data_IF_963131518924
#
_entry.id   IF_963131518924
#
_cell.length_a   1.000
_cell.length_b   1.000
_cell.length_c   1.000
_cell.angle_alpha   90.00
_cell.angle_beta   90.00
_cell.angle_gamma   90.00
#
_symmetry.space_group_name_H-M   'P 1'
#
loop_
_entity.id
_entity.type
_entity.pdbx_description
1 polymer ?
#
# COMPACT_ATOMS: atom_id res chain seq x y z
N UNK A 1 -12.63 23.25 -2.31
CA UNK A 1 -11.53 22.87 -3.40
C UNK A 1 -11.57 21.07 -3.58
N UNK A 2 -11.58 21.19 -5.10
CA UNK A 2 -11.57 19.76 -5.18
C UNK A 2 -10.08 18.92 -4.68
N UNK A 3 -10.00 17.97 -4.15
CA UNK A 3 -8.57 17.68 -3.18
C UNK A 3 -8.29 16.61 -4.50
N UNK A 4 -6.76 16.42 -4.76
CA UNK A 4 -5.97 16.10 -5.62
C UNK A 4 -5.77 14.53 -4.78
N UNK A 5 -6.27 13.58 -5.82
CA UNK A 5 -5.75 12.20 -5.75
C UNK A 5 -4.59 11.50 -5.51
N UNK A 6 -3.84 11.23 -4.77
CA UNK A 6 -2.73 10.34 -4.40
C UNK A 6 -2.72 9.19 -5.56
N UNK A 7 -1.04 8.92 -6.39
CA UNK A 7 -0.85 7.63 -6.70
C UNK A 7 0.05 6.96 -5.61
N UNK A 8 -0.09 5.80 -5.39
CA UNK A 8 0.79 5.32 -4.83
C UNK A 8 1.10 3.82 -4.54
N UNK A 9 2.40 3.66 -5.27
CA UNK A 9 3.07 2.59 -5.80
C UNK A 9 2.94 1.42 -3.69
N UNK A 10 2.81 0.26 -3.93
CA UNK A 10 2.59 -0.23 -2.54
C UNK A 10 3.40 -1.58 -2.49
N UNK A 11 5.08 -1.48 -1.81
CA UNK A 11 5.94 -2.58 -2.07
C UNK A 11 5.64 -3.51 -0.95
N UNK A 12 5.58 -4.80 -1.24
CA UNK A 12 5.60 -5.77 0.14
C UNK A 12 7.14 -6.17 -0.28
N UNK A 13 7.78 -6.14 1.21
CA UNK A 13 8.60 -6.45 1.67
C UNK A 13 9.17 -7.49 2.35
N UNK A 14 10.23 -8.75 2.15
CA UNK A 14 10.33 -9.44 2.47
C UNK A 14 12.34 -9.33 2.48
N UNK A 15 12.87 -8.74 4.07
CA UNK A 15 14.53 -8.53 3.74
C UNK A 15 14.87 -7.51 2.35
N UNK A 16 14.35 -6.80 2.28
CA UNK A 16 14.77 -6.16 1.40
C UNK A 16 14.34 -6.03 0.14
N UNK A 17 13.97 -7.15 -0.08
CA UNK A 17 13.39 -8.01 -1.54
C UNK A 17 12.03 -7.39 -1.79
N UNK A 18 11.80 -7.00 -3.41
CA UNK A 18 9.61 -6.66 -3.58
C UNK A 18 10.10 -8.09 -3.75
N UNK A 19 8.57 -8.37 -2.71
CA UNK A 19 8.13 -9.56 -3.01
C UNK A 19 6.11 -9.17 -3.14
N UNK A 20 5.82 -10.60 -4.62
CA UNK A 20 4.32 -10.25 -4.92
C UNK A 20 3.89 -11.53 -4.88
N UNK A 21 2.49 -11.60 -4.28
CA UNK A 21 1.35 -13.03 -4.48
C UNK A 21 0.48 -12.83 -4.91
N UNK A 22 -0.55 -13.80 -4.59
CA UNK A 22 -2.27 -13.58 -4.80
C UNK A 22 -2.60 -13.54 -3.83
N UNK A 23 -3.79 -12.59 -3.01
CA UNK A 23 -4.72 -12.85 -2.04
C UNK A 23 -3.39 -12.83 -0.83
N UNK A 24 -1.85 -12.35 -0.97
CA UNK A 24 -0.95 -12.46 0.21
C UNK A 24 -0.40 -13.74 -0.16
N UNK A 25 -0.58 -14.92 -0.63
CA UNK A 25 0.11 -16.29 -1.06
C UNK A 25 0.79 -16.03 -2.04
N UNK A 26 1.56 -17.30 -2.42
CA UNK A 26 2.33 -17.71 -3.38
C UNK A 26 3.49 -16.38 -3.85
N UNK A 27 4.12 -16.14 -2.46
CA UNK A 27 4.78 -14.84 -3.03
C UNK A 27 6.19 -15.02 -3.87
N UNK A 28 6.42 -14.06 -4.72
CA UNK A 28 7.33 -14.19 -5.69
C UNK A 28 8.57 -12.94 -5.48
N UNK A 29 9.81 -13.36 -5.85
CA UNK A 29 10.39 -12.04 -5.71
C UNK A 29 10.49 -11.66 -6.85
N UNK A 30 10.46 -9.94 -6.82
CA UNK A 30 10.87 -9.36 -8.42
C UNK A 30 12.25 -8.67 -8.41
N UNK A 31 12.82 -8.27 -6.78
CA UNK A 31 14.32 -7.68 -6.86
C UNK A 31 14.40 -7.00 -5.81
N UNK A 32 15.27 -5.90 -5.67
CA UNK A 32 15.70 -5.14 -5.03
C UNK A 32 14.51 -4.02 -4.56
N UNK A 33 13.72 -3.58 -3.83
CA UNK A 33 12.60 -2.53 -3.29
C UNK A 33 13.12 -1.74 -3.27
N UNK A 34 14.39 -1.17 -3.34
CA UNK A 34 14.90 0.83 -3.43
C UNK A 34 15.23 0.46 -4.98
N UNK A 35 15.43 -0.33 -6.05
CA UNK A 35 15.62 -0.18 -7.00
C UNK A 35 13.90 0.29 -7.68
N UNK A 36 13.08 -0.33 -7.35
CA UNK A 36 11.68 -0.02 -7.78
C UNK A 36 11.33 1.43 -7.11
N UNK A 37 11.64 1.10 -5.56
CA UNK A 37 11.19 2.95 -5.33
C UNK A 37 11.85 4.13 -6.28
N UNK A 38 12.96 3.83 -6.60
CA UNK A 38 13.50 5.20 -7.12
C UNK A 38 13.09 5.04 -8.94
N UNK A 39 12.86 3.67 -8.80
CA UNK A 39 11.86 3.90 -10.40
C UNK A 39 10.64 4.50 -10.36
N UNK A 40 9.77 4.55 -9.40
CA UNK A 40 8.66 4.82 -8.74
C UNK A 40 8.57 6.60 -8.77
N UNK A 41 9.44 6.51 -8.27
CA UNK A 41 9.68 7.99 -7.88
C UNK A 41 9.98 8.59 -8.96
N UNK A 42 10.65 8.15 -9.97
CA UNK A 42 11.49 8.94 -11.24
C UNK A 42 10.03 9.21 -12.30
N UNK A 43 9.07 7.81 -11.80
CA UNK A 43 7.54 8.00 -12.46
C UNK A 43 6.50 8.85 -12.20
N UNK A 44 7.28 9.97 -10.88
CA UNK A 44 5.87 10.65 -10.21
C UNK A 44 5.27 10.27 -9.45
N UNK A 45 5.41 9.06 -9.09
CA UNK A 45 4.77 8.79 -7.69
C UNK A 45 4.56 9.80 -6.50
N UNK A 46 3.18 9.83 -5.91
CA UNK A 46 2.82 10.62 -5.18
C UNK A 46 2.96 10.41 -3.33
N UNK A 47 3.56 9.35 -3.25
CA UNK A 47 4.02 8.78 -1.74
C UNK A 47 4.50 7.26 -2.26
N UNK A 48 5.47 6.75 -1.19
CA UNK A 48 5.86 5.39 -1.72
C UNK A 48 5.92 4.36 -0.66
N UNK A 49 4.69 3.44 -0.42
CA UNK A 49 4.52 2.81 0.86
C UNK A 49 5.23 1.67 0.57
N UNK A 50 5.95 1.17 1.98
CA UNK A 50 6.94 -0.38 2.43
C UNK A 50 5.96 -0.60 3.23
N UNK A 51 5.84 -2.11 2.99
CA UNK A 51 5.01 -3.07 3.65
C UNK A 51 6.14 -4.27 4.08
N UNK A 52 6.69 -4.69 5.28
CA UNK A 52 6.89 -5.77 5.61
C UNK A 52 5.75 -6.88 6.00
N UNK A 53 5.72 -7.23 4.69
CA UNK A 53 4.78 -8.63 4.50
C UNK A 53 4.87 -9.87 5.51
N UNK A 54 6.14 -10.27 6.00
CA UNK A 54 6.56 -10.84 6.65
C UNK A 54 6.60 -10.83 7.82
N UNK A 55 6.93 -9.41 8.91
CA UNK A 55 7.87 -9.22 9.84
C UNK A 55 6.27 -9.41 11.24
N UNK A 56 4.80 -9.46 10.94
CA UNK A 56 3.77 -10.03 11.71
C UNK A 56 4.08 -11.49 11.84
N UNK A 57 4.34 -12.55 10.84
CA UNK A 57 4.63 -13.84 10.95
C UNK A 57 5.42 -13.63 11.75
N UNK A 58 6.74 -13.57 11.62
CA UNK A 58 8.10 -14.10 12.43
C UNK A 58 8.24 -12.94 13.42
N UNK A 59 7.91 -12.11 13.58
CA UNK A 59 8.37 -10.59 15.17
C UNK A 59 9.27 -10.30 14.73
N UNK A 60 9.84 -9.71 13.11
CA UNK A 60 11.11 -9.13 13.19
C UNK A 60 10.86 -7.86 11.94
N UNK A 61 11.80 -7.38 12.53
CA UNK A 61 11.64 -6.28 12.35
C UNK A 61 12.82 -5.45 11.53
N UNK A 62 13.32 -5.98 9.95
CA UNK A 62 14.17 -5.08 9.36
C UNK A 62 14.08 -3.87 8.55
N UNK A 63 13.22 -3.57 8.45
CA UNK A 63 12.99 -2.41 7.32
C UNK A 63 13.81 -1.26 7.68
N UNK A 64 14.34 -1.55 9.04
CA UNK A 64 14.91 0.10 9.70
C UNK A 64 16.02 0.52 8.56
N UNK A 65 16.87 -0.42 8.11
CA UNK A 65 18.13 -0.18 7.10
C UNK A 65 17.08 0.09 5.76
N UNK A 66 16.66 -0.23 5.48
CA UNK A 66 16.20 0.23 3.82
C UNK A 66 15.36 0.67 3.96
N UNK A 67 14.65 1.56 4.98
CA UNK A 67 13.62 2.67 5.13
C UNK A 67 14.88 3.64 5.03
N UNK A 68 15.81 3.71 5.64
CA UNK A 68 16.91 4.79 5.76
C UNK A 68 17.70 5.19 4.13
N UNK A 69 18.04 3.77 3.88
CA UNK A 69 18.61 3.88 2.37
C UNK A 69 17.63 4.14 1.12
N UNK A 70 16.47 4.37 1.58
CA UNK A 70 14.99 4.37 0.65
C UNK A 70 14.80 6.10 0.41
N UNK A 71 14.75 6.25 1.45
CA UNK A 71 14.56 8.05 2.03
C UNK A 71 15.75 8.87 1.68
N UNK A 72 16.74 8.43 1.67
CA UNK A 72 18.50 9.32 0.76
C UNK A 72 18.41 9.42 -0.53
N UNK A 73 16.98 8.81 -1.44
CA UNK A 73 16.90 8.82 -2.54
C UNK A 73 15.32 9.11 -3.33
N UNK A 74 15.04 9.19 -2.16
CA UNK A 74 13.22 9.27 -2.71
C UNK A 74 12.78 10.85 -2.10
N UNK A 75 12.09 11.61 -2.96
CA UNK A 75 11.43 12.90 -1.81
C UNK A 75 9.99 12.90 -2.46
N UNK A 76 9.29 11.80 -2.07
CA UNK A 76 8.02 12.14 -1.40
C UNK A 76 7.66 10.97 -0.36
N UNK A 77 6.73 11.20 0.43
CA UNK A 77 6.52 10.73 1.59
C UNK A 77 7.07 9.14 1.85
N UNK A 78 7.53 8.75 2.60
CA UNK A 78 7.55 7.59 2.73
C UNK A 78 7.02 7.06 4.04
N UNK A 79 5.85 5.86 3.62
CA UNK A 79 5.06 5.47 4.41
C UNK A 79 5.73 4.27 4.84
N UNK A 80 5.70 4.09 6.10
CA UNK A 80 6.43 2.39 6.04
C UNK A 80 5.47 1.50 7.36
N UNK A 81 5.18 0.50 7.32
CA UNK A 81 4.45 -0.75 7.65
C UNK A 81 5.19 -1.70 7.64
N UNK A 82 4.40 -2.53 8.70
CA UNK A 82 5.16 -4.37 9.17
C UNK A 82 5.51 -4.06 10.44
N UNK A 83 5.66 -4.74 11.43
CA UNK A 83 5.75 -5.50 12.22
C UNK A 83 5.99 -4.34 13.46
N UNK A 84 5.86 -3.23 13.16
CA UNK A 84 5.10 -1.86 14.27
C UNK A 84 4.18 -2.79 15.69
N UNK A 85 5.21 -2.53 16.98
CA UNK A 85 4.47 -3.01 17.56
C UNK A 85 4.22 -2.08 18.92
N UNK A 86 4.84 -1.03 19.02
CA UNK A 86 5.09 -0.52 20.20
C UNK A 86 5.02 0.84 19.59
N UNK A 87 5.58 2.10 20.38
CA UNK A 87 6.28 3.63 20.42
C UNK A 87 7.42 3.68 20.11
N UNK A 88 8.20 2.43 20.42
CA UNK A 88 9.90 2.34 20.08
C UNK A 88 10.06 1.81 18.48
N UNK A 89 9.28 1.35 18.52
CA UNK A 89 9.09 0.90 16.81
C UNK A 89 8.77 1.65 16.08
N UNK A 90 7.84 2.73 16.23
CA UNK A 90 7.30 3.56 15.30
C UNK A 90 8.56 4.54 15.63
N UNK A 91 9.20 4.62 16.86
CA UNK A 91 9.94 6.05 17.07
C UNK A 91 11.25 5.81 15.96
N UNK A 92 11.86 4.07 16.03
CA UNK A 92 13.07 3.70 15.24
C UNK A 92 12.69 3.63 13.62
N UNK A 93 11.20 3.80 12.89
CA UNK A 93 10.92 4.05 11.73
C UNK A 93 11.05 5.20 11.39
N UNK A 94 10.51 6.60 11.79
CA UNK A 94 10.38 7.87 11.76
C UNK A 94 12.40 8.50 11.58
N UNK A 95 12.87 7.74 12.89
CA UNK A 95 14.06 7.97 12.81
C UNK A 95 15.18 7.42 11.65
N UNK A 96 14.49 6.32 10.97
CA UNK A 96 15.11 5.60 9.95
C UNK A 96 15.06 6.98 8.60
N UNK A 97 13.60 7.31 8.46
CA UNK A 97 13.33 8.33 7.86
C UNK A 97 12.23 8.56 6.66
N UNK A 98 11.26 7.33 7.82
CA UNK A 98 9.92 7.30 7.36
C UNK A 98 8.70 8.82 7.38
N UNK A 99 8.21 9.37 6.86
CA UNK A 99 7.06 10.65 6.83
C UNK A 99 6.47 9.75 7.47
N UNK A 100 5.72 8.52 7.59
CA UNK A 100 4.42 8.25 8.16
C UNK A 100 4.32 7.02 8.57
N UNK A 101 3.80 6.36 9.32
CA UNK A 101 4.22 4.49 9.78
C UNK A 101 2.49 4.04 9.44
N UNK A 102 2.49 2.70 9.28
CA UNK A 102 1.12 2.23 8.92
C UNK A 102 1.44 1.21 9.86
N UNK A 103 0.05 0.90 10.55
CA UNK A 103 -0.05 -0.10 11.56
C UNK A 103 -1.17 -1.42 11.43
N UNK A 104 -1.54 -2.16 11.42
CA UNK A 104 -2.78 -2.94 11.29
C UNK A 104 -3.13 -4.31 12.48
N UNK A 105 -2.48 -5.19 12.43
CA UNK A 105 -2.71 -6.26 13.67
C UNK A 105 -2.50 -5.60 14.92
N UNK A 106 -0.58 -5.35 15.02
CA UNK A 106 -1.42 -4.51 16.95
C UNK A 106 -1.81 -3.46 17.19
N UNK A 107 -2.83 -3.06 16.56
CA UNK A 107 -3.55 -1.24 16.93
C UNK A 107 -4.93 -2.91 16.98
N UNK A 108 -4.95 -3.98 16.15
CA UNK A 108 -6.45 -4.72 16.36
C UNK A 108 -6.39 -5.32 17.61
N UNK A 109 -4.87 -6.00 18.40
CA UNK A 109 -4.85 -6.16 19.75
C UNK A 109 -4.97 -5.48 20.48
N UNK A 110 -4.27 -4.26 20.59
CA UNK A 110 -4.03 -3.32 21.39
C UNK A 110 -4.35 -2.11 20.84
N UNK A 111 -5.88 -0.96 20.65
CA UNK A 111 -6.53 0.39 19.96
C UNK A 111 -5.29 1.45 20.65
N UNK A 112 -5.24 1.05 22.25
CA UNK A 112 -3.96 1.90 22.48
C UNK A 112 -2.92 2.51 22.24
N UNK A 113 -2.20 1.40 21.86
CA UNK A 113 -1.36 1.95 21.01
C UNK A 113 -1.66 2.86 19.83
N UNK A 114 -2.67 3.25 19.33
CA UNK A 114 -3.19 3.63 18.07
C UNK A 114 -3.39 5.44 18.89
N UNK A 115 -3.87 5.01 20.00
CA UNK A 115 -3.98 6.74 20.90
C UNK A 115 -2.81 7.17 21.15
N UNK A 116 -1.86 6.07 21.50
CA UNK A 116 -0.29 6.85 22.42
C UNK A 116 0.25 7.44 20.94
N UNK A 117 0.63 6.82 19.91
CA UNK A 117 1.38 6.92 18.59
C UNK A 117 0.73 8.06 18.03
N UNK A 118 -0.38 8.40 18.11
CA UNK A 118 -1.08 10.05 17.71
C UNK A 118 -1.06 10.87 18.19
N UNK A 119 -0.61 10.79 19.87
CA UNK A 119 -0.34 11.94 20.52
C UNK A 119 1.30 12.27 20.23
N UNK A 120 2.01 11.22 20.61
CA UNK A 120 3.14 11.43 20.48
C UNK A 120 3.74 11.82 19.08
N UNK A 121 3.62 11.41 18.00
CA UNK A 121 3.84 11.86 16.18
C UNK A 121 3.08 12.43 15.73
N UNK A 122 1.85 12.94 16.06
CA UNK A 122 0.70 13.40 15.39
C UNK A 122 -0.10 12.80 14.68
N UNK A 123 -1.59 12.89 14.60
CA UNK A 123 -2.41 11.72 14.05
C UNK A 123 -1.99 11.78 12.44
N UNK A 124 -1.57 12.79 11.72
CA UNK A 124 -1.15 12.88 9.85
C UNK A 124 -0.09 11.69 9.64
N UNK A 125 0.74 11.41 10.79
CA UNK A 125 1.53 10.45 10.46
C UNK A 125 1.22 9.16 10.68
N UNK A 126 0.13 8.72 11.24
CA UNK A 126 -0.46 7.66 11.68
C UNK A 126 -0.98 7.10 10.71
N UNK A 127 -0.86 6.06 10.13
CA UNK A 127 -2.32 5.17 9.02
C UNK A 127 -2.22 4.44 9.24
N UNK A 128 -3.23 3.83 9.27
CA UNK A 128 -4.54 2.17 9.83
C UNK A 128 -4.42 1.71 8.38
N UNK A 129 -3.83 0.40 8.48
CA UNK A 129 -4.62 -0.41 6.99
C UNK A 129 -5.32 -1.33 7.58
N UNK A 130 -6.45 -1.30 6.96
CA UNK A 130 -7.79 -2.36 7.41
C UNK A 130 -7.90 -3.65 6.06
N UNK A 131 -7.48 -4.49 6.45
CA UNK A 131 -7.32 -5.82 5.80
C UNK A 131 -9.00 -6.28 5.84
N UNK A 132 -9.97 -6.53 4.49
CA UNK A 132 -11.37 -6.76 4.88
C UNK A 132 -11.41 -8.24 3.57
N UNK A 133 -11.86 -8.73 4.87
CA UNK A 133 -12.37 -10.30 3.35
C UNK A 133 -13.69 -10.22 3.47
N UNK A 134 -14.23 -10.92 2.60
CA UNK A 134 -15.61 -10.98 2.06
C UNK A 134 -16.13 -12.66 2.45
N UNK A 135 -16.59 -13.34 3.08
CA UNK A 135 -17.66 -14.27 3.35
C UNK A 135 -18.76 -14.18 3.04
N UNK A 136 -19.26 -14.73 1.85
CA UNK A 136 -21.04 -15.11 2.18
C UNK A 136 -21.68 -13.78 2.15
N UNK A 137 -21.39 -12.72 1.50
CA UNK A 137 -21.50 -11.52 1.66
C UNK A 137 -21.74 -10.56 1.93
N UNK A 138 -20.72 -10.80 3.40
CA UNK A 138 -20.46 -10.01 4.66
C UNK A 138 -19.05 -9.77 4.34
N UNK A 139 -18.68 -8.71 5.01
CA UNK A 139 -17.22 -8.11 5.36
C UNK A 139 -16.64 -8.52 6.86
N UNK A 140 -15.72 -8.37 7.05
CA UNK A 140 -14.88 -8.85 8.17
C UNK A 140 -13.62 -8.29 8.25
N UNK A 141 -12.73 -7.90 9.27
CA UNK A 141 -11.57 -7.10 9.17
C UNK A 141 -10.71 -8.81 9.21
N UNK A 142 -9.30 -8.71 9.22
CA UNK A 142 -8.37 -9.61 9.18
C UNK A 142 -7.08 -9.34 9.95
N UNK A 143 -6.26 -9.60 10.39
CA UNK A 143 -4.70 -9.51 10.25
C UNK A 143 -3.87 -10.71 9.71
N UNK A 144 -2.77 -10.60 9.72
CA UNK A 144 -1.39 -11.63 9.52
C UNK A 144 -1.70 -11.67 8.07
N UNK A 145 -1.96 -10.93 7.38
CA UNK A 145 -2.30 -11.18 5.46
C UNK A 145 -3.33 -11.77 5.38
N UNK A 146 -4.40 -11.31 6.00
CA UNK A 146 -6.03 -12.13 6.05
C UNK A 146 -6.05 -13.31 6.55
N UNK A 147 -5.01 -14.07 7.57
CA UNK A 147 -5.15 -15.05 7.69
C UNK A 147 -6.10 -15.71 8.95
N UNK A 148 -6.35 -14.32 10.10
CA UNK A 148 -6.80 -14.34 11.13
C UNK A 148 -8.35 -13.45 11.08
N UNK A 149 -8.95 -14.47 10.89
CA UNK A 149 -10.85 -12.90 10.12
C UNK A 149 -11.38 -12.77 11.96
N UNK A 150 -11.49 -11.69 12.17
CA UNK A 150 -12.08 -11.15 13.25
C UNK A 150 -13.33 -10.64 13.11
N UNK A 151 -14.69 -11.37 13.59
CA UNK A 151 -15.81 -10.57 13.58
C UNK A 151 -15.86 -9.51 13.62
N UNK A 152 -15.45 -8.65 13.04
CA UNK A 152 -15.63 -7.20 12.92
C UNK A 152 -16.24 -6.42 11.69
N UNK A 153 -17.17 -5.62 11.37
CA UNK A 153 -17.56 -5.11 10.08
C UNK A 153 -16.44 -3.79 10.02
N UNK A 154 -15.57 -3.96 8.93
CA UNK A 154 -14.49 -3.24 8.46
C UNK A 154 -14.94 -1.81 8.23
N UNK A 155 -16.25 -1.22 7.85
CA UNK A 155 -17.10 0.44 8.44
C UNK A 155 -16.48 0.56 10.24
N UNK A 156 -17.70 -0.45 10.76
CA UNK A 156 -17.31 -0.01 12.54
C UNK A 156 -15.78 0.20 12.72
N UNK A 157 -15.36 -0.36 12.11
CA UNK A 157 -13.52 -0.89 12.62
C UNK A 157 -12.90 0.69 12.02
N UNK A 158 -13.16 1.19 11.07
CA UNK A 158 -12.99 2.57 10.71
C UNK A 158 -13.21 3.52 11.49
N UNK A 159 -14.48 3.69 11.87
CA UNK A 159 -14.80 4.97 12.51
C UNK A 159 -14.07 4.67 13.65
N UNK A 160 -13.44 3.30 14.46
CA UNK A 160 -12.91 3.28 15.75
C UNK A 160 -11.72 3.78 15.73
N UNK A 161 -11.15 3.14 14.23
CA UNK A 161 -9.37 3.59 14.24
C UNK A 161 -9.55 5.26 14.29
N UNK A 162 -10.36 6.24 13.71
CA UNK A 162 -10.38 7.34 13.20
C UNK A 162 -10.32 7.93 14.72
N UNK A 163 -11.45 7.49 15.85
CA UNK A 163 -11.75 7.92 17.13
C UNK A 163 -10.58 7.65 17.82
N UNK A 164 -9.71 7.27 17.62
CA UNK A 164 -8.54 6.91 18.51
C UNK A 164 -7.60 7.35 17.93
N UNK A 165 -7.62 8.03 16.77
CA UNK A 165 -6.17 8.94 16.08
C UNK A 165 -5.67 8.49 14.92
N UNK A 166 -6.50 7.90 14.28
CA UNK A 166 -5.51 7.50 12.68
C UNK A 166 -6.23 8.54 11.95
N UNK A 167 -4.77 8.98 11.56
CA UNK A 167 -5.16 10.80 10.55
C UNK A 167 -5.16 9.80 8.89
N UNK A 168 -4.88 8.76 8.63
CA UNK A 168 -5.47 8.08 6.98
C UNK A 168 -5.70 6.43 7.66
N UNK A 169 -6.55 6.14 6.45
CA UNK A 169 -6.52 4.58 6.12
C UNK A 169 -6.78 4.47 5.10
N UNK A 170 -5.75 3.01 4.94
CA UNK A 170 -5.38 2.07 3.67
C UNK A 170 -6.48 1.14 3.65
N UNK A 171 -7.72 0.91 3.07
CA UNK A 171 -8.70 -0.63 2.97
C UNK A 171 -7.41 -1.68 2.03
N UNK A 172 -7.52 -2.77 2.25
CA UNK A 172 -7.44 -3.69 1.42
C UNK A 172 -8.72 -4.29 1.17
N UNK A 173 -9.15 -4.69 0.10
CA UNK A 173 -9.81 -5.99 -0.39
C UNK A 173 -8.55 -6.73 -0.65
N UNK A 174 -8.95 -8.19 0.28
CA UNK A 174 -7.84 -9.39 0.19
C UNK A 174 -8.48 -9.89 -0.63
N UNK A 175 -9.93 -10.28 -1.27
CA UNK A 175 -10.44 -11.64 -2.01
C UNK A 175 -9.76 -10.64 -3.68
N UNK A 176 -9.62 -8.92 -3.43
CA UNK A 176 -9.28 -8.48 -4.86
C UNK A 176 -7.44 -8.77 -4.79
N UNK A 177 -6.99 -8.91 -3.94
CA UNK A 177 -5.48 -8.36 -4.01
C UNK A 177 -4.77 -9.29 -5.02
N UNK A 178 -4.30 -8.33 -5.65
CA UNK A 178 -2.96 -9.47 -6.56
C UNK A 178 -3.72 -9.88 -7.69
N UNK A 179 -5.43 -10.13 -7.80
CA UNK A 179 -5.79 -10.46 -9.07
C UNK A 179 -5.90 -9.85 -10.40
N UNK A 180 -5.84 -8.34 -10.10
CA UNK A 180 -5.81 -7.40 -11.01
C UNK A 180 -7.31 -7.01 -12.21
N UNK A 181 -8.43 -7.40 -11.52
CA UNK A 181 -10.14 -7.79 -11.88
C UNK A 181 -10.76 -6.24 -10.94
N UNK A 182 -9.57 -5.28 -10.50
CA UNK A 182 -10.58 -4.11 -10.32
C UNK A 182 -10.89 -4.09 -8.63
N UNK A 183 -10.38 -2.73 -8.01
CA UNK A 183 -11.18 -2.25 -6.76
C UNK A 183 -12.33 -2.97 -6.03
N UNK A 184 -12.46 -3.38 -4.66
CA UNK A 184 -13.60 -3.58 -4.29
C UNK A 184 -14.52 -2.22 -4.00
N UNK A 185 -15.01 -1.45 -4.86
CA UNK A 185 -15.88 -0.48 -4.80
C UNK A 185 -16.95 -0.38 -3.80
N UNK A 186 -18.24 -1.29 -3.57
CA UNK A 186 -18.99 -1.27 -2.38
C UNK A 186 -18.38 -1.06 -0.95
N UNK A 187 -17.09 -1.86 -0.45
CA UNK A 187 -16.57 -2.23 0.80
C UNK A 187 -15.82 -0.57 0.56
N UNK A 188 -14.84 -0.30 -0.09
CA UNK A 188 -14.47 0.95 0.01
C UNK A 188 -15.24 2.64 0.19
N UNK A 189 -16.15 2.42 -0.40
CA UNK A 189 -17.36 3.50 -0.39
C UNK A 189 -17.97 3.89 0.67
N UNK A 190 -18.42 2.39 1.10
CA UNK A 190 -18.82 2.11 2.82
C UNK A 190 -18.23 2.97 3.88
N UNK A 191 -16.86 2.56 3.66
CA UNK A 191 -15.64 3.01 4.84
C UNK A 191 -15.51 4.81 4.46
N UNK A 192 -15.58 5.16 2.91
CA UNK A 192 -15.51 6.65 2.63
C UNK A 192 -16.71 7.32 3.24
N UNK A 193 -17.55 6.82 3.30
CA UNK A 193 -19.01 7.21 3.43
C UNK A 193 -19.08 7.82 5.37
N UNK A 194 -18.24 6.42 5.97
CA UNK A 194 -18.20 6.50 8.05
C UNK A 194 -17.17 7.55 8.08
N UNK A 195 -16.03 7.82 7.70
CA UNK A 195 -14.92 8.56 8.32
C UNK A 195 -14.54 9.89 7.60
N UNK A 196 -14.19 10.36 8.09
CA UNK A 196 -13.63 12.18 7.74
C UNK A 196 -12.18 11.85 7.25
N UNK A 197 -11.33 10.82 7.67
CA UNK A 197 -10.18 11.04 7.76
C UNK A 197 -9.82 10.57 5.91
N UNK A 198 -8.56 11.15 5.31
CA UNK A 198 -8.82 10.36 3.75
C UNK A 198 -8.32 8.60 4.07
N UNK A 199 -9.00 8.52 2.93
CA UNK A 199 -9.03 6.62 2.69
C UNK A 199 -8.05 6.26 1.32
N UNK A 200 -7.64 5.57 1.07
CA UNK A 200 -6.64 4.63 -0.03
C UNK A 200 -7.09 3.46 -0.50
N UNK A 201 -7.53 3.36 -1.41
CA UNK A 201 -8.08 2.30 -1.90
C UNK A 201 -6.80 1.10 -2.31
N UNK A 202 -6.88 0.01 -1.85
CA UNK A 202 -5.76 -1.36 -1.88
C UNK A 202 -6.81 -2.17 -2.44
N UNK A 203 -6.00 -3.17 -2.92
CA UNK A 203 -6.04 -4.72 -3.67
C UNK A 203 -7.04 -4.19 -4.74
N UNK A 204 -6.58 -4.91 -5.87
CA UNK A 204 -7.36 -5.30 -7.45
C UNK A 204 -7.11 -4.30 -8.46
N UNK A 205 -6.24 -3.35 -8.31
CA UNK A 205 -5.60 -2.56 -9.84
C UNK A 205 -5.19 -3.28 -10.57
N UNK A 206 -5.98 -3.40 -11.77
CA UNK A 206 -4.80 -4.15 -12.89
C UNK A 206 -5.24 -3.14 -14.67
N UNK A 207 -6.08 -1.70 -14.82
CA UNK A 207 -5.61 -1.01 -15.86
C UNK A 207 -6.39 0.52 -14.99
N UNK A 208 -6.22 1.36 -15.84
CA UNK A 208 -6.08 2.76 -15.38
C UNK A 208 -7.57 2.97 -15.30
N UNK A 209 -8.38 2.11 -15.74
CA UNK A 209 -10.40 2.58 -15.89
C UNK A 209 -10.41 1.88 -14.44
N UNK A 210 -10.35 0.72 -13.74
CA UNK A 210 -10.07 0.63 -12.54
C UNK A 210 -9.69 1.74 -11.33
N UNK A 211 -8.61 2.26 -11.27
CA UNK A 211 -8.21 3.04 -10.96
C UNK A 211 -9.45 4.45 -11.07
N UNK A 212 -10.16 5.09 -12.16
CA UNK A 212 -10.86 5.47 -12.74
C UNK A 212 -11.99 5.68 -11.43
N UNK A 213 -12.09 3.59 -11.89
CA UNK A 213 -13.73 3.97 -11.04
C UNK A 213 -13.59 4.00 -9.84
N UNK A 214 -12.83 3.19 -9.30
CA UNK A 214 -12.56 3.36 -7.63
C UNK A 214 -12.63 4.71 -6.90
N UNK A 215 -11.98 5.81 -7.76
CA UNK A 215 -11.92 7.34 -7.64
C UNK A 215 -13.37 7.87 -7.51
N UNK A 216 -13.81 7.49 -8.66
CA UNK A 216 -15.13 8.32 -9.18
C UNK A 216 -16.46 7.68 -8.64
N UNK A 217 -16.58 6.47 -8.05
CA UNK A 217 -17.57 6.02 -7.67
C UNK A 217 -17.13 6.00 -6.18
N UNK A 218 -16.47 5.48 -5.37
CA UNK A 218 -16.06 5.66 -3.89
C UNK A 218 -15.17 6.99 -3.43
N UNK A 219 -15.00 7.67 -3.77
CA UNK A 219 -14.84 9.07 -3.71
C UNK A 219 -13.17 8.97 -2.70
N UNK A 220 -12.33 8.38 -3.14
CA UNK A 220 -11.15 8.01 -2.29
C UNK A 220 -9.89 9.29 -2.36
N UNK A 221 -9.10 9.52 -1.53
CA UNK A 221 -8.07 10.73 -1.49
C UNK A 221 -6.72 9.80 -2.04
N UNK A 222 -6.56 8.68 -2.19
CA UNK A 222 -5.31 7.90 -2.68
C UNK A 222 -5.62 6.65 -2.96
N UNK A 223 -4.93 6.06 -4.35
CA UNK A 223 -5.53 4.59 -4.27
C UNK A 223 -3.75 4.22 -4.78
N UNK A 224 -3.71 3.37 -3.74
CA UNK A 224 -2.51 2.07 -3.56
C UNK A 224 -2.31 0.83 -4.86
N UNK A 225 -1.33 0.94 -4.69
CA UNK A 225 -1.23 0.06 -6.66
C UNK A 225 0.03 -0.79 -6.60
N UNK A 226 -0.24 -2.40 -6.57
CA UNK A 226 0.89 -3.07 -6.59
C UNK A 226 1.32 -3.96 -7.54
N UNK A 227 0.89 -4.92 -8.24
CA UNK A 227 0.49 -5.88 -9.32
C UNK A 227 0.71 -5.40 -10.38
N UNK A 228 -0.17 -4.82 -10.61
CA UNK A 228 -0.08 -4.00 -11.84
C UNK A 228 1.20 -3.05 -12.18
N UNK A 229 1.81 -2.00 -11.38
CA UNK A 229 2.81 -1.60 -11.58
C UNK A 229 4.37 -2.42 -11.56
N UNK A 230 4.35 -3.46 -10.54
CA UNK A 230 5.56 -4.87 -10.62
C UNK A 230 5.93 -5.04 -11.68
N UNK A 231 4.68 -5.61 -12.03
CA UNK A 231 4.85 -6.84 -13.50
C UNK A 231 5.55 -5.64 -14.62
N UNK A 232 5.19 -4.24 -14.58
CA UNK A 232 5.25 -3.60 -15.75
C UNK A 232 6.57 -2.91 -15.54
N UNK A 233 7.07 -3.01 -14.35
CA UNK A 233 8.24 -2.32 -13.96
C UNK A 233 9.37 -3.38 -14.21
N UNK A 234 9.46 -4.49 -14.52
CA UNK A 234 10.46 -5.51 -14.56
C UNK A 234 10.99 -4.86 -16.07
N UNK A 235 10.30 -4.03 -16.96
CA UNK A 235 11.24 -3.97 -18.30
C UNK A 235 12.19 -3.07 -17.73
N UNK A 236 11.84 -2.12 -17.18
CA UNK A 236 12.75 -0.89 -16.60
C UNK A 236 13.82 -1.21 -16.15
N UNK A 237 13.65 -2.15 -14.70
CA UNK A 237 15.10 -2.50 -14.13
C UNK A 237 15.87 -3.22 -14.67
N UNK A 238 17.27 -2.72 -14.60
CA UNK A 238 18.21 -3.58 -14.81
C UNK A 238 18.12 -5.42 -14.67
N UNK A 239 18.20 -6.51 -15.22
CA UNK A 239 18.26 -7.70 -14.81
C UNK A 239 19.17 -7.94 -13.88
N UNK A 240 17.99 -8.39 -12.95
CA UNK A 240 18.40 -8.83 -11.24
C UNK A 240 19.33 -9.35 -11.43
N UNK A 241 20.67 -8.97 -11.18
CA UNK A 241 21.98 -9.64 -11.06
C UNK A 241 21.95 -10.71 -9.92
N UNK A 242 20.50 -10.84 -8.77
CA UNK A 242 20.66 -11.93 -8.00
C UNK A 242 19.98 -12.97 -8.33
N UNK A 243 20.80 -13.99 -7.74
CA UNK A 243 19.99 -15.30 -8.33
C UNK A 243 19.53 -15.53 -7.49
N UNK A 244 18.78 -14.83 -6.89
CA UNK A 244 17.36 -14.80 -5.18
C UNK A 244 16.47 -14.55 -6.50
N UNK A 245 15.32 -15.69 -6.26
CA UNK A 245 14.24 -15.36 -7.19
C UNK A 245 13.76 -16.15 -8.03
N UNK A 246 12.38 -16.07 -8.06
CA UNK A 246 12.04 -17.02 -9.72
C UNK A 246 12.32 -16.03 -11.49
N UNK A 247 13.28 -16.18 -11.21
CA UNK A 247 14.47 -15.57 -12.95
C UNK A 247 13.52 -15.95 -13.67
N UNK A 248 13.29 -17.23 -14.05
CA UNK A 248 12.54 -18.14 -15.45
C UNK A 248 11.07 -17.15 -15.30
N UNK A 249 10.19 -17.04 -13.79
CA UNK A 249 9.19 -16.18 -14.30
C UNK A 249 8.90 -14.88 -14.47
N UNK A 250 10.13 -14.41 -14.32
CA UNK A 250 10.13 -12.78 -14.63
C UNK A 250 10.40 -12.55 -16.32
N UNK A 251 11.32 -13.95 -16.57
CA UNK A 251 11.96 -14.14 -17.89
C UNK A 251 10.77 -13.98 -18.92
N UNK A 252 9.82 -14.93 -18.51
CA UNK A 252 8.94 -15.11 -18.79
C UNK A 252 7.40 -14.02 -19.11
N UNK A 253 7.29 -13.04 -17.82
CA UNK A 253 6.87 -12.02 -17.71
C UNK A 253 7.46 -11.06 -18.90
N UNK A 254 8.48 -11.07 -18.92
CA UNK A 254 9.21 -9.85 -19.98
C UNK A 254 8.72 -10.31 -20.85
N UNK A 255 8.68 -11.03 -21.60
CA UNK A 255 8.72 -11.71 -23.17
C UNK A 255 6.94 -11.59 -23.37
N UNK A 256 5.97 -11.68 -21.89
CA UNK A 256 4.43 -12.06 -22.92
C UNK A 256 3.84 -10.12 -22.19
N UNK A 257 4.66 -10.02 -21.87
CA UNK A 257 4.01 -8.03 -21.46
C UNK A 257 3.94 -7.12 -22.93
N UNK A 258 2.68 -7.18 -23.27
CA UNK A 258 2.23 -6.14 -24.20
C UNK A 258 2.16 -4.59 -23.76
N UNK A 259 1.85 -4.56 -22.98
CA UNK A 259 1.40 -2.88 -22.60
C UNK A 259 2.11 -2.69 -21.07
N UNK A 260 2.83 -1.17 -21.06
CA UNK A 260 3.15 -0.84 -20.02
C UNK A 260 2.36 0.31 -19.28
N UNK A 261 1.84 0.01 -17.83
CA UNK A 261 1.52 0.93 -17.24
C UNK A 261 2.63 1.45 -16.15
N UNK A 262 2.78 2.23 -16.93
CA UNK A 262 3.36 3.61 -16.00
C UNK A 262 2.43 4.59 -15.32
N UNK A 263 3.21 4.97 -13.98
CA UNK A 263 2.29 5.96 -12.97
C UNK A 263 2.16 7.47 -14.11
N UNK A 264 3.16 7.64 -15.05
CA UNK A 264 2.69 8.98 -15.90
C UNK A 264 1.81 8.52 -16.61
N UNK A 265 1.44 7.12 -17.44
CA UNK A 265 0.71 7.07 -17.85
C UNK A 265 -0.78 7.09 -17.36
N UNK A 266 -0.95 6.22 -16.03
CA UNK A 266 -2.58 6.13 -15.06
C UNK A 266 -2.26 8.03 -14.88
N UNK A 267 -1.61 9.05 -14.34
CA UNK A 267 -1.93 10.09 -14.64
C UNK A 267 -2.18 10.97 -15.41
N UNK A 268 -1.69 10.70 -16.63
CA UNK A 268 -2.39 11.51 -17.73
C UNK A 268 -3.88 10.84 -18.39
N UNK A 269 -4.14 9.84 -17.68
CA UNK A 269 -5.38 8.94 -18.44
C UNK A 269 -6.53 9.55 -17.31
N UNK A 270 -6.23 9.88 -15.96
CA UNK A 270 -6.63 10.55 -15.15
C UNK A 270 -7.28 11.90 -15.36
N UNK A 271 -6.24 12.69 -15.27
CA UNK A 271 -6.63 14.28 -16.18
C UNK A 271 -7.25 14.06 -17.43
N UNK A 272 -7.19 13.15 -18.37
CA UNK A 272 -8.01 13.53 -19.63
C UNK A 272 -9.13 12.83 -18.78
N UNK A 273 -9.86 12.66 -17.96
CA UNK A 273 -10.83 12.07 -17.28
C UNK A 273 -11.47 13.32 -16.09
N UNK A 274 -10.63 14.11 -16.10
CA UNK A 274 -11.25 15.19 -15.47
C UNK A 274 -10.50 15.15 -13.69
N UNK A 275 -10.14 13.58 -13.44
CA UNK A 275 -9.60 13.67 -12.20
C UNK A 275 -8.24 14.45 -11.89
N UNK A 276 -8.39 15.29 -10.52
CA UNK A 276 -7.19 15.96 -10.31
C UNK A 276 -6.34 15.22 -9.44
N UNK A 277 -4.67 15.33 -10.36
CA UNK A 277 -3.63 14.24 -10.23
C UNK A 277 -2.59 15.30 -9.27
N UNK A 278 -1.68 14.82 -9.26
CA UNK A 278 -0.58 15.95 -8.77
C UNK A 278 0.15 15.90 -9.58
N UNK A 279 0.61 17.05 -10.66
CA UNK A 279 1.78 17.33 -11.92
C UNK A 279 3.38 16.69 -11.26
N UNK A 280 3.80 15.69 -12.38
CA UNK A 280 4.63 15.58 -11.98
C UNK A 280 5.88 16.54 -12.21
N UNK A 281 6.83 16.83 -11.40
CA UNK A 281 7.85 18.01 -11.18
C UNK A 281 8.54 17.77 -12.28
N UNK A 282 8.41 18.68 -13.06
CA UNK A 282 9.74 18.90 -14.56
C UNK A 282 11.16 19.08 -13.75
#
# INVERSE_FOLDING_TARGET
>A
MKKSVRIIPVLDIKNGLLIKGINFEGLRVFGNAKDFAKLYYSHGADEICYQDSVATLYGTNNLIKFVNQTAQNIFVPLSVGGGIRSIDDASLMFKAGADKIIINSAVIDNINLLKQASKIFGSSNITVIIQAIKIDKKYFISKSNGRDIINIDPSQWAQKVEEFGAGEIIITAVNNEGLKKGFDISLTKKIVEKVSVPVIAHGGAGNEKHIYDVIKYAKVSGVGIASMLHYDAIKFLPKARTKIGNTIFLDSIKKTLKKQNTIKKIKNFLKKKNIIVRNDKQ
#
